data_IF_307847525229
#
_entry.id   IF_307847525229
#
_cell.length_a   1.000
_cell.length_b   1.000
_cell.length_c   1.000
_cell.angle_alpha   90.00
_cell.angle_beta   90.00
_cell.angle_gamma   90.00
#
_symmetry.space_group_name_H-M   'P 1'
#
loop_
_entity.id
_entity.type
_entity.pdbx_description
1 polymer ?
#
# COMPACT_ATOMS: atom_id res chain seq x y z
N UNK A 1 0.21 -4.09 8.13
CA UNK A 1 -0.27 -3.08 8.46
C UNK A 1 -1.52 -2.90 8.13
N UNK A 2 -2.79 -2.22 9.50
CA UNK A 2 -4.04 -2.13 9.00
C UNK A 2 -4.11 -0.58 9.49
N UNK A 3 -4.83 -0.39 8.25
CA UNK A 3 -5.19 1.14 8.30
C UNK A 3 -6.79 1.27 7.88
N UNK A 4 -7.67 1.40 8.87
CA UNK A 4 -9.15 2.06 8.67
C UNK A 4 -9.65 0.60 8.07
N UNK A 5 -9.36 -0.42 8.60
CA UNK A 5 -9.92 -1.44 8.33
C UNK A 5 -9.13 -1.99 7.14
N UNK A 6 -8.40 -2.06 6.19
CA UNK A 6 -7.66 -1.85 5.19
C UNK A 6 -6.41 -2.81 5.71
N UNK A 7 -6.53 -4.15 5.07
CA UNK A 7 -5.10 -4.65 5.37
C UNK A 7 -3.93 -4.21 4.25
N UNK A 8 -2.93 -4.10 4.60
CA UNK A 8 -1.54 -3.47 3.80
C UNK A 8 -0.27 -4.63 4.09
N UNK A 9 -0.24 -5.07 3.19
CA UNK A 9 1.36 -6.18 3.30
C UNK A 9 2.35 -5.54 3.27
N UNK A 10 3.19 -5.34 3.65
CA UNK A 10 4.25 -4.52 3.81
C UNK A 10 5.68 -5.33 3.90
N UNK A 11 6.39 -4.88 2.92
CA UNK A 11 7.70 -5.53 2.71
C UNK A 11 8.58 -4.55 2.80
N UNK A 12 9.75 -4.66 3.57
CA UNK A 12 11.25 -3.60 3.61
C UNK A 12 11.84 -4.06 2.66
N UNK A 13 12.67 -3.39 1.51
CA UNK A 13 13.76 -4.38 0.97
C UNK A 13 14.73 -2.69 0.62
N UNK A 14 15.67 -2.91 0.12
CA UNK A 14 16.96 -2.18 -0.43
C UNK A 14 16.50 -1.31 -1.12
N UNK A 15 15.71 -0.53 -1.48
CA UNK A 15 15.57 0.26 -2.46
C UNK A 15 15.35 1.25 -1.92
N UNK A 16 15.14 2.50 -3.03
CA UNK A 16 14.93 3.91 -3.07
C UNK A 16 13.59 4.85 -2.50
N UNK A 17 12.98 4.01 -3.49
CA UNK A 17 10.97 4.41 -3.34
C UNK A 17 10.33 3.72 -2.91
N UNK A 18 8.77 3.96 -2.35
CA UNK A 18 8.08 3.08 -1.94
C UNK A 18 7.20 2.76 -3.55
N UNK A 19 7.00 1.62 -3.24
CA UNK A 19 6.41 0.82 -4.49
C UNK A 19 4.90 0.76 -4.05
N UNK A 20 3.49 0.97 -4.16
CA UNK A 20 2.60 0.50 -4.14
C UNK A 20 1.80 -0.18 -4.81
N UNK A 21 1.23 -1.65 -4.33
CA UNK A 21 0.27 -2.06 -5.75
C UNK A 21 -0.86 -2.80 -5.14
N UNK A 22 -1.88 -2.68 -6.59
CA UNK A 22 -2.99 -3.60 -5.77
C UNK A 22 -2.90 -4.48 -6.89
N UNK A 23 -3.92 -5.80 -5.99
CA UNK A 23 -3.84 -7.16 -7.08
C UNK A 23 -4.97 -7.46 -7.45
N UNK A 24 -5.79 -8.02 -8.17
CA UNK A 24 -6.31 -8.45 -8.80
C UNK A 24 -6.31 -10.03 -7.85
N UNK A 25 -7.22 -11.09 -7.69
CA UNK A 25 -8.81 -10.63 -7.76
C UNK A 25 -9.20 -9.67 -6.66
N UNK A 26 -8.69 -10.50 -5.18
CA UNK A 26 -9.30 -9.72 -4.27
C UNK A 26 -9.15 -8.05 -3.94
N UNK A 27 -8.06 -7.56 -5.22
CA UNK A 27 -7.42 -5.98 -4.68
C UNK A 27 -6.73 -5.85 -3.01
N UNK A 28 -6.00 -6.98 -2.88
CA UNK A 28 -4.99 -7.19 -1.98
C UNK A 28 -4.10 -5.89 -2.47
N UNK A 29 -3.36 -5.40 -1.45
CA UNK A 29 -2.77 -4.22 -1.43
C UNK A 29 -1.10 -4.23 -0.96
N UNK A 30 -0.41 -4.44 -1.38
CA UNK A 30 1.43 -4.98 -1.23
C UNK A 30 1.73 -3.29 -1.58
N UNK A 31 2.83 -2.57 -0.14
CA UNK A 31 3.63 -1.80 0.09
C UNK A 31 5.01 -2.31 0.28
N UNK A 32 6.03 -1.82 -0.85
CA UNK A 32 7.54 -2.13 -0.67
C UNK A 32 7.96 -0.52 -0.07
N UNK A 33 8.73 -1.33 0.66
CA UNK A 33 9.70 0.21 1.87
C UNK A 33 11.06 0.44 1.40
N UNK A 34 11.72 1.45 1.42
CA UNK A 34 12.87 1.32 1.79
C UNK A 34 13.29 0.97 3.54
N UNK A 35 14.26 -0.24 3.61
CA UNK A 35 14.57 -0.07 4.85
C UNK A 35 14.91 1.14 5.97
N UNK A 36 15.17 2.27 5.46
CA UNK A 36 15.31 3.33 6.15
C UNK A 36 13.87 4.23 6.63
N UNK A 37 13.26 3.92 5.79
CA UNK A 37 11.67 4.81 6.51
C UNK A 37 11.34 3.89 7.65
N UNK A 38 10.74 4.60 8.21
CA UNK A 38 9.81 4.22 9.82
C UNK A 38 8.32 4.02 9.43
N UNK A 39 7.66 3.14 9.68
CA UNK A 39 6.55 2.56 10.03
C UNK A 39 5.48 4.06 9.98
N UNK A 40 6.02 4.88 10.45
CA UNK A 40 4.80 6.14 10.33
C UNK A 40 5.15 6.93 9.18
N UNK A 41 5.80 6.50 8.33
CA UNK A 41 6.36 6.97 6.95
C UNK A 41 5.36 6.45 5.90
N UNK A 42 5.66 4.85 5.90
CA UNK A 42 4.57 4.25 5.39
C UNK A 42 3.05 4.36 5.61
N UNK A 43 3.15 4.83 6.62
CA UNK A 43 1.44 4.70 6.78
C UNK A 43 1.22 6.12 6.61
N UNK A 44 2.03 6.78 6.18
CA UNK A 44 1.43 8.68 5.51
C UNK A 44 1.60 8.32 4.24
N UNK A 45 2.11 7.35 3.74
CA UNK A 45 2.36 7.13 1.82
C UNK A 45 1.12 6.79 2.20
N UNK A 46 0.92 5.58 2.41
CA UNK A 46 -0.81 5.44 2.08
C UNK A 46 -1.63 5.68 2.22
N UNK A 47 -1.91 6.89 3.28
CA UNK A 47 -3.33 7.68 3.69
C UNK A 47 -3.08 8.74 2.04
N UNK A 48 -1.45 8.93 1.91
CA UNK A 48 -2.04 10.20 0.99
C UNK A 48 -2.52 9.67 -0.55
N UNK A 49 -2.27 8.31 -0.96
CA UNK A 49 -2.95 7.35 -1.79
C UNK A 49 -4.17 6.51 -2.22
N UNK A 50 -4.65 6.93 -0.77
CA UNK A 50 -6.14 6.51 -0.30
C UNK A 50 -7.38 6.27 -1.42
N UNK A 51 -7.21 7.58 -2.15
CA UNK A 51 -8.42 7.28 -2.71
C UNK A 51 -8.06 6.73 -4.21
N UNK A 52 -6.69 5.92 -4.45
CA UNK A 52 -5.95 5.76 -5.69
C UNK A 52 -6.32 4.42 -5.37
N UNK A 53 -5.60 4.13 -3.88
CA UNK A 53 -6.30 2.21 -3.86
C UNK A 53 -7.53 1.96 -4.02
N UNK A 54 -8.43 3.03 -3.54
CA UNK A 54 -9.74 2.60 -3.72
C UNK A 54 -10.62 2.36 -4.62
N UNK A 55 -9.83 3.31 -6.08
CA UNK A 55 -10.10 3.55 -7.24
C UNK A 55 -9.76 1.68 -7.93
N UNK A 56 -8.86 1.41 -7.66
CA UNK A 56 -7.94 0.06 -8.28
C UNK A 56 -8.76 -0.67 -7.45
N UNK A 57 -9.19 -0.83 -6.32
CA UNK A 57 -9.65 -2.18 -5.79
C UNK A 57 -11.39 -1.98 -6.62
N UNK A 58 -11.79 -0.54 -6.91
CA UNK A 58 -13.25 -0.44 -7.59
C UNK A 58 -12.95 -1.18 -8.96
N UNK A 59 -12.21 -0.80 -9.84
CA UNK A 59 -11.85 -1.63 -11.08
C UNK A 59 -11.84 -2.70 -11.06
N UNK A 60 -10.58 -3.50 -10.27
CA UNK A 60 -10.95 -4.77 -10.12
C UNK A 60 -12.02 -5.57 -9.70
N UNK A 61 -13.09 -4.88 -8.88
CA UNK A 61 -14.18 -5.59 -8.31
C UNK A 61 -15.28 -5.59 -9.86
N UNK A 62 -14.76 -4.82 -10.43
CA UNK A 62 -15.90 -4.50 -11.70
C UNK A 62 -15.47 -5.46 -12.95
#
# INVERSE_FOLDING_TARGET
MNIDGLEIEVERKPIKNMHLSVYPPDGRVHLSVPDYLTEGDARSYVISKWQWIRKQQADIAA
#
